data_IF_236010096269
#
_entry.id   IF_236010096269
#
_cell.length_a   1.000
_cell.length_b   1.000
_cell.length_c   1.000
_cell.angle_alpha   90.00
_cell.angle_beta   90.00
_cell.angle_gamma   90.00
#
_symmetry.space_group_name_H-M   'P 1'
#
loop_
_entity.id
_entity.type
_entity.pdbx_description
1 polymer ?
#
# COMPACT_ATOMS: atom_id res chain seq x y z
N UNK A 1 -11.56 31.41 1.09
CA UNK A 1 -11.13 30.67 -0.35
C UNK A 1 -9.75 29.68 0.21
N UNK A 2 -9.02 30.75 1.03
CA UNK A 2 -7.58 29.68 1.65
C UNK A 2 -8.36 28.37 2.93
N UNK A 3 -9.16 28.89 3.52
CA UNK A 3 -9.86 27.85 4.24
C UNK A 3 -10.33 26.81 3.82
N UNK A 4 -11.13 26.88 2.96
CA UNK A 4 -11.59 25.76 2.10
C UNK A 4 -10.27 24.42 1.43
N UNK A 5 -9.56 25.46 0.61
CA UNK A 5 -8.48 24.42 0.41
C UNK A 5 -7.45 23.69 1.11
N UNK A 6 -7.42 24.45 1.78
CA UNK A 6 -6.56 23.67 2.96
C UNK A 6 -7.38 22.93 4.12
N UNK A 7 -8.82 22.66 4.20
CA UNK A 7 -9.65 21.82 4.52
C UNK A 7 -9.14 20.44 3.35
N UNK A 8 -9.36 20.80 2.21
CA UNK A 8 -9.25 19.73 1.14
C UNK A 8 -7.69 18.59 1.48
N UNK A 9 -7.20 19.96 1.67
CA UNK A 9 -5.70 19.76 1.45
C UNK A 9 -5.51 18.43 2.84
N UNK A 10 -5.84 18.97 4.01
CA UNK A 10 -5.78 18.13 5.07
C UNK A 10 -6.47 16.94 5.04
N UNK A 11 -7.57 17.21 4.23
CA UNK A 11 -8.25 15.77 4.20
C UNK A 11 -7.78 14.48 3.33
N UNK A 12 -7.27 15.71 2.19
CA UNK A 12 -6.41 14.26 1.44
C UNK A 12 -5.19 13.66 2.01
N UNK A 13 -4.97 14.35 2.73
CA UNK A 13 -3.30 13.97 3.27
C UNK A 13 -3.67 12.79 4.38
N UNK A 14 -4.89 13.12 4.96
CA UNK A 14 -5.51 11.96 5.94
C UNK A 14 -5.75 10.54 5.30
N UNK A 15 -6.61 10.99 4.53
CA UNK A 15 -7.08 9.48 3.57
C UNK A 15 -5.99 9.03 2.65
N UNK A 16 -4.72 9.85 2.45
CA UNK A 16 -3.58 9.19 1.52
C UNK A 16 -2.71 8.44 3.18
N UNK A 17 -2.61 8.89 4.54
CA UNK A 17 -2.13 8.41 5.64
C UNK A 17 -2.47 6.98 5.45
N UNK A 18 -3.93 6.93 6.08
CA UNK A 18 -5.10 5.85 5.64
C UNK A 18 -4.62 5.04 5.30
N UNK A 19 -4.74 5.07 3.51
CA UNK A 19 -4.44 3.78 2.67
C UNK A 19 -2.80 3.87 2.71
N UNK A 20 -1.83 4.88 3.23
CA UNK A 20 -0.52 4.17 3.26
C UNK A 20 -0.43 3.15 4.10
N UNK A 21 -0.65 3.31 5.84
CA UNK A 21 -0.50 2.40 6.68
C UNK A 21 -1.36 1.20 6.72
N UNK A 22 -2.48 1.32 5.37
CA UNK A 22 -3.57 -0.34 5.42
C UNK A 22 -2.13 -0.59 4.29
N UNK A 23 -1.93 -0.30 3.09
CA UNK A 23 -0.94 -0.85 2.49
C UNK A 23 0.27 -1.40 3.03
N UNK A 24 1.04 -0.83 4.05
CA UNK A 24 1.79 -1.04 4.79
C UNK A 24 1.56 -2.17 6.14
N UNK A 25 0.71 -2.40 6.53
CA UNK A 25 -0.14 -3.31 7.40
C UNK A 25 -0.37 -4.04 6.73
N UNK A 26 -1.09 -4.28 4.96
CA UNK A 26 -1.00 -5.94 4.62
C UNK A 26 0.10 -6.08 4.44
N UNK A 27 1.19 -5.33 3.81
CA UNK A 27 2.24 -6.05 3.45
C UNK A 27 3.11 -6.88 4.75
N UNK A 28 3.14 -6.28 5.88
CA UNK A 28 3.43 -7.48 7.18
C UNK A 28 2.24 -8.53 7.40
N UNK A 29 0.95 -8.88 7.45
CA UNK A 29 0.42 -9.90 6.88
C UNK A 29 0.44 -10.76 5.87
N UNK A 30 0.68 -10.07 4.63
CA UNK A 30 0.79 -11.18 3.27
C UNK A 30 2.41 -11.21 2.71
N UNK A 31 2.63 -9.98 3.24
CA UNK A 31 4.38 -10.13 2.34
C UNK A 31 4.23 -9.49 0.78
N UNK A 32 3.40 -9.37 0.60
CA UNK A 32 3.08 -8.69 -0.73
C UNK A 32 3.36 -6.97 -0.85
N UNK A 33 3.80 -5.99 -1.47
CA UNK A 33 3.98 -5.11 -1.32
C UNK A 33 3.57 -5.00 -2.43
N UNK A 34 2.35 -3.71 -2.55
CA UNK A 34 1.66 -3.05 -3.36
C UNK A 34 2.52 -2.99 -5.39
N UNK A 35 3.52 -3.19 -5.09
CA UNK A 35 3.83 -2.92 -6.49
C UNK A 35 4.45 -4.67 -6.94
N UNK A 36 4.04 -5.64 -6.25
CA UNK A 36 4.10 -6.88 -6.42
C UNK A 36 3.02 -7.39 -7.57
N UNK A 37 2.20 -6.69 -8.33
CA UNK A 37 1.13 -7.38 -8.99
C UNK A 37 0.42 -9.11 -8.20
N UNK A 38 0.38 -9.27 -7.05
CA UNK A 38 -0.12 -10.50 -6.42
C UNK A 38 0.89 -11.69 -6.72
N UNK A 39 2.18 -11.27 -6.80
CA UNK A 39 3.25 -12.26 -7.01
C UNK A 39 3.95 -12.25 -5.90
N UNK A 40 4.07 -13.03 -4.89
CA UNK A 40 5.23 -12.59 -3.42
C UNK A 40 6.69 -12.55 -4.68
N UNK A 41 7.31 -11.76 -3.67
CA UNK A 41 8.86 -11.68 -4.27
C UNK A 41 9.44 -11.80 -3.25
N UNK A 42 10.87 -13.11 -2.69
CA UNK A 42 11.30 -12.69 -1.77
C UNK A 42 12.31 -11.87 -1.94
N UNK A 43 12.07 -11.11 -0.94
CA UNK A 43 12.93 -9.55 -0.53
C UNK A 43 13.35 -9.28 0.76
N UNK A 44 15.04 -9.32 0.62
CA UNK A 44 15.84 -9.02 1.76
C UNK A 44 15.25 -7.85 2.96
N UNK A 45 15.92 -7.91 3.74
CA UNK A 45 15.41 -7.45 4.89
C UNK A 45 15.66 -6.04 4.67
N UNK A 46 16.65 -5.68 4.29
CA UNK A 46 17.25 -4.11 4.64
C UNK A 46 16.06 -3.32 2.88
N UNK A 47 15.48 -4.23 1.91
CA UNK A 47 14.37 -3.70 1.02
C UNK A 47 13.32 -3.92 1.75
N UNK A 48 12.88 -4.03 2.50
CA UNK A 48 11.84 -4.82 2.99
C UNK A 48 11.44 -2.84 3.84
N UNK A 49 12.54 -2.70 4.46
CA UNK A 49 12.38 -1.37 5.08
C UNK A 49 12.21 -0.12 4.70
N UNK A 50 13.32 -0.10 3.10
CA UNK A 50 13.64 0.56 2.37
C UNK A 50 11.90 1.00 1.81
N UNK A 51 11.34 -0.27 1.78
CA UNK A 51 10.01 0.14 1.12
C UNK A 51 9.31 0.10 2.32
N UNK A 52 9.25 0.34 3.49
CA UNK A 52 7.98 0.84 4.49
C UNK A 52 8.85 2.46 4.62
N UNK A 53 9.90 2.42 4.54
CA UNK A 53 10.09 4.43 4.41
C UNK A 53 9.67 5.30 3.36
N UNK A 54 9.63 4.10 2.56
CA UNK A 54 9.54 5.32 0.83
C UNK A 54 8.02 5.34 1.02
N UNK A 55 7.26 4.24 1.33
CA UNK A 55 5.46 4.09 1.33
C UNK A 55 5.43 5.65 2.00
N UNK A 56 5.79 5.54 3.73
CA UNK A 56 5.35 6.80 4.29
C UNK A 56 5.81 7.76 3.91
N UNK A 57 6.93 8.07 3.19
CA UNK A 57 7.12 9.59 2.82
C UNK A 57 6.64 9.72 1.50
N UNK A 58 6.51 8.54 0.11
CA UNK A 58 5.88 9.33 -1.11
C UNK A 58 4.09 8.76 -0.92
N UNK A 59 3.65 7.74 -0.37
CA UNK A 59 1.93 7.55 -0.90
C UNK A 59 0.87 8.59 0.23
N UNK A 60 1.46 8.88 0.74
CA UNK A 60 0.39 9.28 1.44
C UNK A 60 0.07 11.11 0.45
N UNK A 61 0.81 11.43 -0.03
CA UNK A 61 0.80 12.30 -1.16
C UNK A 61 0.25 11.54 -2.48
N UNK A 62 0.61 10.21 -3.22
CA UNK A 62 0.45 9.82 -3.99
C UNK A 62 -0.60 8.64 -4.04
N UNK A 63 -1.19 8.27 -3.35
CA UNK A 63 -1.75 7.49 -2.68
C UNK A 63 -2.92 7.11 -4.24
N UNK A 64 -3.84 8.77 -4.30
CA UNK A 64 -4.48 8.19 -5.78
C UNK A 64 -4.39 7.58 -6.98
N UNK A 65 -3.33 7.93 -7.15
CA UNK A 65 -2.13 7.36 -8.68
C UNK A 65 -2.34 5.87 -8.35
N UNK A 66 -2.30 5.03 -7.46
CA UNK A 66 -2.29 3.84 -7.32
C UNK A 66 -3.21 2.99 -5.99
N UNK A 67 -4.70 3.85 -6.14
CA UNK A 67 -5.94 3.78 -5.27
C UNK A 67 -6.22 2.33 -6.14
N UNK A 68 -6.15 1.86 -7.09
CA UNK A 68 -6.70 0.37 -8.10
C UNK A 68 -5.76 -0.46 -7.41
N UNK A 69 -4.37 -0.20 -7.23
CA UNK A 69 -3.41 -1.36 -6.59
C UNK A 69 -3.46 -1.63 -5.31
N UNK A 70 -4.21 -0.51 -4.47
CA UNK A 70 -4.50 -0.57 -3.03
C UNK A 70 -5.28 -1.24 -2.82
N UNK A 71 -6.59 -0.76 -3.44
CA UNK A 71 -8.06 -1.71 -3.51
C UNK A 71 -8.01 -3.24 -3.95
N UNK A 72 -6.95 -3.49 -4.77
CA UNK A 72 -6.43 -5.26 -5.75
C UNK A 72 -5.90 -5.93 -4.68
N UNK A 73 -5.75 -5.09 -3.72
CA UNK A 73 -4.46 -6.17 -2.57
C UNK A 73 -5.41 -7.50 -1.73
N UNK A 74 -6.15 -7.45 -1.39
CA UNK A 74 -7.13 -8.35 -1.18
C UNK A 74 -7.56 -9.87 -1.72
N UNK A 75 -7.45 -9.23 -2.98
CA UNK A 75 -8.22 -9.92 -4.18
C UNK A 75 -6.53 -10.37 -4.44
N UNK A 76 -5.19 -9.76 -4.63
CA UNK A 76 -4.23 -10.56 -5.02
C UNK A 76 -3.54 -11.54 -3.81
N UNK A 77 -3.90 -11.54 -2.70
CA UNK A 77 -3.56 -11.88 -1.26
C UNK A 77 -4.73 -12.93 -1.06
N UNK A 78 -5.75 -13.51 -1.56
CA UNK A 78 -6.61 -14.48 -1.73
C UNK A 78 -5.85 -15.17 -3.44
N UNK A 79 -5.63 -14.99 -4.10
CA UNK A 79 -5.52 -15.37 -5.58
C UNK A 79 -4.25 -16.15 -5.11
N UNK A 80 -3.09 -15.81 -4.18
CA UNK A 80 -2.12 -16.12 -3.58
C UNK A 80 -2.09 -17.13 -2.90
N UNK A 81 -3.04 -17.64 -1.99
CA UNK A 81 -3.32 -18.10 -0.97
C UNK A 81 -4.01 -19.22 -1.44
N UNK A 82 -4.24 -19.68 -2.83
CA UNK A 82 -5.16 -20.50 -3.30
C UNK A 82 -3.96 -21.22 -4.09
N UNK A 83 -3.09 -20.56 -4.65
CA UNK A 83 -2.01 -21.61 -5.55
C UNK A 83 -1.08 -21.75 -4.02
N UNK A 84 -0.32 -21.12 -3.00
CA UNK A 84 0.31 -21.96 -2.53
C UNK A 84 -0.86 -23.34 -1.86
N UNK A 85 -2.39 -23.68 -1.20
CA UNK A 85 -2.76 -24.47 -0.81
C UNK A 85 -2.72 -25.58 -1.94
N UNK A 86 -2.70 -25.27 -3.00
CA UNK A 86 -2.89 -26.13 -4.42
C UNK A 86 -0.87 -26.79 -4.66
N UNK A 87 -0.15 -26.13 -4.04
CA UNK A 87 1.37 -27.00 -3.98
C UNK A 87 1.34 -28.00 -2.95
#
# INVERSE_FOLDING_TARGET
MESLLSFFFSAYLVLGMAATLYAIGFFFVSGLTLFDQGKKRPMPFRFQCSYIFVMLLMMPVFYLIFIQEILSLPRHYQAQKHTAAKS
#
